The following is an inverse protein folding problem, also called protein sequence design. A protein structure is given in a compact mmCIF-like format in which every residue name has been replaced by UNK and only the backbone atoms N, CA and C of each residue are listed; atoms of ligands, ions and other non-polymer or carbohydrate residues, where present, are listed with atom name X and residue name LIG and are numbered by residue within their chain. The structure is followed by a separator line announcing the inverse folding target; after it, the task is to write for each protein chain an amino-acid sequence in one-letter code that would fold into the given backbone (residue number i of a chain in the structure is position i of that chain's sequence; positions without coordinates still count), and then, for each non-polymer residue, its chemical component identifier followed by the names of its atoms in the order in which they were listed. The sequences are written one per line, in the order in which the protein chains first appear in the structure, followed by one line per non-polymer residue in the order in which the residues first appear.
data_IF_198275203757
#
_entry.id   IF_198275203757
#
_cell.length_a   1.000
_cell.length_b   1.000
_cell.length_c   1.000
_cell.angle_alpha   90.00
_cell.angle_beta   90.00
_cell.angle_gamma   90.00
#
_symmetry.space_group_name_H-M   'P 1'
#
loop_
_entity.id
_entity.type
_entity.pdbx_description
1 polymer ?
#
# COMPACT_ATOMS: atom_id res chain seq x y z
N UNK A 1 23.27 12.46 3.35
CA UNK A 1 22.61 11.17 2.91
C UNK A 1 23.26 11.29 1.27
N UNK A 2 23.89 10.53 0.78
CA UNK A 2 24.05 10.67 -0.91
C UNK A 2 22.13 10.61 -1.40
N UNK A 3 21.81 11.67 -2.13
CA UNK A 3 20.78 11.59 -3.18
C UNK A 3 20.61 10.03 -3.82
N UNK A 4 19.47 9.60 -3.85
CA UNK A 4 19.10 8.36 -5.03
C UNK A 4 17.60 8.66 -5.44
N UNK A 5 17.67 8.65 -6.53
CA UNK A 5 16.14 8.80 -7.14
C UNK A 5 16.37 7.88 -8.13
N UNK A 6 14.97 7.00 -8.02
CA UNK A 6 14.54 5.75 -9.38
C UNK A 6 13.50 6.44 -9.96
N UNK A 7 13.19 6.40 -11.38
CA UNK A 7 12.34 6.37 -12.62
C UNK A 7 12.38 4.97 -13.02
N UNK A 8 10.71 5.03 -12.96
CA UNK A 8 10.57 4.02 -14.16
C UNK A 8 9.45 4.58 -14.96
N UNK A 9 9.30 4.15 -16.17
CA UNK A 9 8.16 4.31 -17.05
C UNK A 9 7.65 3.32 -18.05
N UNK A 10 6.69 2.96 -18.40
CA UNK A 10 5.94 1.67 -18.60
C UNK A 10 5.21 1.83 -19.87
N UNK A 11 5.57 1.46 -20.91
CA UNK A 11 4.37 1.56 -22.65
C UNK A 11 3.42 0.64 -22.50
N UNK A 12 1.98 0.46 -22.33
CA UNK A 12 0.87 -0.56 -21.85
C UNK A 12 0.30 -0.56 -23.32
N UNK A 13 0.36 0.77 -24.00
CA UNK A 13 -0.94 0.47 -25.27
C UNK A 13 0.06 -0.12 -26.09
N UNK A 14 1.39 -0.13 -26.25
CA UNK A 14 1.86 -0.29 -27.70
C UNK A 14 3.31 -0.26 -27.61
N UNK A 15 3.96 -1.13 -27.51
CA UNK A 15 6.05 -0.64 -27.89
C UNK A 15 6.33 0.22 -28.50
N UNK A 16 7.16 1.12 -27.83
CA UNK A 16 8.35 2.19 -28.39
C UNK A 16 8.83 1.77 -29.73
N UNK A 17 8.51 3.08 -31.12
CA UNK A 17 9.15 2.60 -32.22
C UNK A 17 10.78 2.90 -32.10
N UNK A 18 11.47 2.54 -32.63
CA UNK A 18 12.69 2.80 -32.93
C UNK A 18 13.37 4.29 -32.47
N UNK A 19 12.38 5.47 -33.22
CA UNK A 19 12.64 7.24 -33.05
C UNK A 19 12.36 6.90 -31.31
N UNK A 20 11.02 6.61 -30.91
CA UNK A 20 11.43 6.92 -29.34
C UNK A 20 11.91 6.47 -29.02
N UNK A 21 13.06 5.14 -28.98
CA UNK A 21 13.27 4.16 -28.29
C UNK A 21 14.75 5.07 -28.25
N UNK A 22 15.42 5.67 -29.39
CA UNK A 22 16.43 6.57 -29.58
C UNK A 22 16.51 8.15 -29.21
N UNK A 23 15.29 8.67 -28.70
CA UNK A 23 14.91 9.75 -28.06
C UNK A 23 14.70 9.69 -26.88
N UNK A 24 14.96 8.40 -26.07
CA UNK A 24 14.85 8.16 -24.36
C UNK A 24 16.05 7.66 -24.38
N UNK A 25 17.13 7.13 -24.96
CA UNK A 25 18.77 6.91 -25.07
C UNK A 25 19.39 7.63 -24.69
N UNK A 26 18.95 8.90 -25.53
CA UNK A 26 19.22 10.34 -25.58
C UNK A 26 19.42 11.14 -24.02
N UNK A 27 18.09 10.57 -23.57
CA UNK A 27 17.80 11.70 -21.82
C UNK A 27 19.37 11.13 -20.65
N UNK A 28 19.42 9.96 -20.92
CA UNK A 28 20.59 9.57 -20.34
C UNK A 28 21.52 8.28 -21.01
N UNK A 29 22.70 8.48 -20.79
CA UNK A 29 23.44 7.50 -21.08
C UNK A 29 23.65 5.55 -20.01
N UNK A 30 22.92 6.17 -18.73
CA UNK A 30 22.68 4.54 -18.10
C UNK A 30 21.06 4.08 -18.31
N UNK A 31 20.33 4.74 -18.84
CA UNK A 31 18.98 4.52 -19.02
C UNK A 31 19.00 2.64 -19.20
N UNK A 32 18.42 2.02 -18.55
CA UNK A 32 18.00 1.08 -18.50
C UNK A 32 16.79 0.50 -19.74
N UNK A 33 17.03 0.60 -21.11
CA UNK A 33 15.94 0.65 -22.13
C UNK A 33 15.32 -0.71 -22.37
N UNK A 34 14.27 -0.81 -22.60
CA UNK A 34 13.64 -1.80 -23.30
C UNK A 34 12.45 -1.31 -24.03
N UNK A 35 11.92 -1.76 -25.10
CA UNK A 35 10.71 -1.20 -25.81
C UNK A 35 9.73 -1.68 -25.45
N UNK A 36 9.35 -1.30 -23.78
CA UNK A 36 8.18 -1.05 -23.23
C UNK A 36 8.50 -0.83 -21.83
N UNK A 37 9.73 -0.58 -21.63
CA UNK A 37 10.22 0.21 -19.86
C UNK A 37 11.27 0.85 -19.95
N UNK A 38 11.60 1.88 -19.28
CA UNK A 38 12.95 2.58 -19.29
C UNK A 38 13.05 3.11 -17.87
N UNK A 39 14.09 2.73 -17.01
CA UNK A 39 14.41 2.81 -15.80
C UNK A 39 15.51 3.67 -15.69
N UNK A 40 15.49 4.93 -15.17
CA UNK A 40 16.77 6.31 -14.55
C UNK A 40 16.94 5.79 -13.03
N UNK A 41 18.26 5.55 -12.79
CA UNK A 41 18.45 5.49 -11.34
C UNK A 41 19.76 6.80 -10.92
N UNK A 42 19.57 7.42 -10.32
CA UNK A 42 20.90 8.70 -10.03
C UNK A 42 21.37 8.74 -8.19
N UNK A 43 22.39 9.12 -8.22
CA UNK A 43 22.86 8.95 -7.18
C UNK A 43 23.58 10.19 -7.11
N UNK A 44 23.63 11.16 -8.03
CA UNK A 44 24.44 12.56 -8.40
C UNK A 44 23.15 13.04 -9.75
N UNK A 45 23.01 14.38 -9.60
CA UNK A 45 22.42 15.48 -10.88
C UNK A 45 20.90 14.76 -10.76
N UNK A 46 20.47 15.14 -11.95
CA UNK A 46 18.86 14.59 -11.65
C UNK A 46 18.53 14.39 -13.06
N UNK A 47 17.04 13.96 -13.59
CA UNK A 47 16.84 13.28 -14.89
C UNK A 47 16.61 14.31 -15.40
N UNK A 48 17.41 14.15 -17.00
CA UNK A 48 17.35 15.52 -17.69
C UNK A 48 16.56 16.05 -18.59
N UNK A 49 15.22 14.98 -18.46
CA UNK A 49 13.86 15.20 -19.47
C UNK A 49 12.89 16.02 -18.80
N UNK A 50 12.15 16.40 -18.92
CA UNK A 50 10.62 16.94 -18.08
C UNK A 50 9.73 15.14 -17.94
N UNK A 51 9.44 14.54 -16.55
CA UNK A 51 8.80 13.31 -16.77
C UNK A 51 7.86 13.33 -17.22
N UNK A 52 6.42 14.56 -17.30
CA UNK A 52 5.34 14.03 -17.80
C UNK A 52 5.65 14.43 -19.07
N UNK A 53 6.53 15.10 -19.99
CA UNK A 53 6.41 15.33 -21.73
C UNK A 53 7.17 13.79 -21.81
N UNK A 54 8.04 13.17 -21.31
CA UNK A 54 8.32 11.75 -21.66
C UNK A 54 7.48 11.11 -21.56
N UNK A 55 6.26 10.90 -20.74
CA UNK A 55 4.72 10.05 -20.28
C UNK A 55 4.20 10.65 -21.84
N UNK A 56 4.05 11.49 -21.47
CA UNK A 56 2.76 12.09 -22.99
C UNK A 56 3.38 11.40 -24.63
N UNK A 57 4.63 11.65 -24.44
CA UNK A 57 5.13 11.37 -25.74
C UNK A 57 5.29 9.44 -25.88
N UNK A 58 5.81 8.81 -24.98
CA UNK A 58 6.33 7.63 -25.06
C UNK A 58 5.73 6.51 -24.45
N UNK A 59 4.85 6.89 -23.01
CA UNK A 59 4.66 5.69 -21.88
C UNK A 59 3.18 5.88 -21.54
N UNK A 60 3.11 5.23 -20.71
CA UNK A 60 1.57 5.20 -19.90
C UNK A 60 1.40 5.54 -18.66
N UNK A 61 2.43 5.31 -18.05
CA UNK A 61 2.77 4.66 -16.54
C UNK A 61 4.03 5.18 -16.83
N UNK A 62 4.06 6.34 -15.26
CA UNK A 62 5.42 6.12 -14.93
C UNK A 62 5.58 6.27 -13.23
N UNK A 63 6.89 5.74 -12.53
CA UNK A 63 6.69 5.58 -10.76
C UNK A 63 8.19 6.65 -10.50
N UNK A 64 7.98 7.43 -9.76
CA UNK A 64 9.44 8.17 -9.31
C UNK A 64 9.44 7.95 -8.09
N UNK A 65 10.50 7.31 -7.07
CA UNK A 65 10.84 7.55 -6.08
C UNK A 65 12.08 8.03 -5.70
N UNK A 66 12.27 8.76 -4.77
CA UNK A 66 13.66 9.47 -3.70
C UNK A 66 13.61 9.30 -2.28
N UNK A 67 14.49 8.77 -2.02
CA UNK A 67 15.42 8.91 -0.87
C UNK A 67 15.10 9.88 0.55
N UNK A 68 14.54 10.96 -0.46
CA UNK A 68 14.33 12.48 0.79
C UNK A 68 13.02 12.72 0.93
N UNK A 69 12.33 11.52 0.21
CA UNK A 69 10.61 10.92 0.95
C UNK A 69 9.78 11.21 -0.23
N UNK A 70 10.26 12.06 -1.74
CA UNK A 70 9.12 12.18 -2.72
C UNK A 70 8.88 10.53 -3.32
N UNK A 71 7.59 10.23 -3.26
CA UNK A 71 6.96 9.20 -3.90
C UNK A 71 5.88 10.10 -5.11
N UNK A 72 6.10 9.14 -6.73
CA UNK A 72 4.76 9.91 -7.69
C UNK A 72 5.03 8.86 -8.52
N UNK A 73 3.62 8.95 -8.87
CA UNK A 73 2.77 7.98 -10.13
C UNK A 73 2.19 8.69 -10.68
N UNK A 74 2.75 8.90 -11.92
CA UNK A 74 1.68 9.47 -13.24
C UNK A 74 1.01 8.56 -14.17
N UNK A 75 -0.10 8.49 -14.57
CA UNK A 75 -1.25 7.93 -15.53
C UNK A 75 -0.82 8.49 -16.72
N UNK A 76 -0.82 8.35 -18.10
CA UNK A 76 -1.21 8.62 -19.39
C UNK A 76 -2.69 8.39 -19.31
N UNK A 77 -3.78 8.74 -19.87
CA UNK A 77 -5.23 8.22 -20.61
C UNK A 77 -5.48 8.73 -21.66
N UNK A 78 -6.23 8.00 -23.10
CA UNK A 78 -6.81 9.17 -24.12
C UNK A 78 -8.18 9.10 -23.52
N UNK A 79 -8.20 10.97 -24.08
CA UNK A 79 -9.51 11.26 -23.99
C UNK A 79 -10.64 10.67 -24.69
N UNK A 80 -10.42 9.93 -26.07
CA UNK A 80 -11.56 9.37 -26.09
C UNK A 80 -12.20 8.33 -25.42
N UNK A 81 -11.27 7.97 -24.22
CA UNK A 81 -12.18 6.76 -23.39
C UNK A 81 -12.59 7.49 -21.72
N UNK A 82 -11.61 8.49 -21.42
CA UNK A 82 -11.70 9.39 -20.24
C UNK A 82 -11.60 10.63 -20.05
N UNK A 83 -12.83 11.26 -19.67
CA UNK A 83 -12.67 12.35 -19.10
C UNK A 83 -12.25 13.34 -18.25
N UNK A 84 -11.72 14.22 -18.77
CA UNK A 84 -10.46 14.96 -17.12
C UNK A 84 -11.28 14.96 -16.02
N UNK A 85 -12.57 15.70 -16.60
CA UNK A 85 -13.50 15.93 -15.19
C UNK A 85 -13.58 15.04 -14.03
N UNK A 86 -13.69 13.46 -14.65
CA UNK A 86 -13.72 12.56 -13.79
C UNK A 86 -12.55 12.33 -12.75
N UNK A 87 -11.50 13.13 -12.78
CA UNK A 87 -10.38 13.16 -12.10
C UNK A 87 -10.35 14.44 -10.44
N UNK A 88 -11.23 15.72 -11.24
CA UNK A 88 -11.18 17.05 -10.92
C UNK A 88 -11.47 17.02 -9.20
N UNK A 89 -12.22 15.61 -8.80
CA UNK A 89 -13.01 15.58 -7.69
C UNK A 89 -11.46 15.44 -6.52
N UNK A 90 -10.94 14.33 -6.83
CA UNK A 90 -9.78 14.13 -6.00
C UNK A 90 -8.99 15.16 -6.04
N UNK A 91 -8.23 16.04 -7.08
CA UNK A 91 -7.67 17.31 -7.38
C UNK A 91 -7.22 17.91 -5.91
N UNK A 92 -6.05 17.62 -5.31
CA UNK A 92 -5.18 18.57 -4.23
C UNK A 92 -4.03 19.38 -5.01
N UNK A 93 -3.96 20.83 -5.13
CA UNK A 93 -2.84 21.49 -5.46
C UNK A 93 -1.49 20.97 -4.61
N UNK A 94 -0.79 21.08 -5.58
CA UNK A 94 0.86 20.46 -5.64
C UNK A 94 1.05 18.92 -5.11
N UNK A 95 -0.19 17.83 -4.77
CA UNK A 95 -0.43 16.79 -4.72
C UNK A 95 -1.00 15.93 -5.69
N UNK A 96 -2.28 16.08 -6.07
CA UNK A 96 -2.85 15.29 -6.92
C UNK A 96 -3.47 16.29 -8.13
N UNK A 97 -2.95 16.29 -9.47
CA UNK A 97 -3.07 17.56 -9.96
C UNK A 97 -3.62 16.48 -11.67
N UNK A 98 -4.26 17.37 -12.22
CA UNK A 98 -4.74 16.89 -13.81
C UNK A 98 -4.61 17.40 -14.64
N UNK A 99 -4.07 16.96 -15.74
CA UNK A 99 -3.52 18.31 -16.94
C UNK A 99 -3.76 17.69 -18.31
N UNK A 100 -4.02 18.29 -19.75
CA UNK A 100 -4.80 17.84 -20.47
C UNK A 100 -4.01 18.15 -22.03
N UNK A 101 -3.94 17.49 -22.63
CA UNK A 101 -2.93 17.87 -23.89
C UNK A 101 -4.41 17.93 -24.75
N UNK A 102 -3.83 17.70 -26.37
CA UNK A 102 -5.06 17.55 -27.68
C UNK A 102 -5.39 16.13 -27.41
N UNK A 103 -4.49 14.83 -27.05
CA UNK A 103 -5.20 13.94 -27.40
C UNK A 103 -5.39 13.53 -25.89
N UNK A 104 -5.02 13.56 -24.83
CA UNK A 104 -4.14 12.73 -24.16
C UNK A 104 -5.06 13.69 -22.18
N UNK A 105 -5.24 12.84 -21.31
CA UNK A 105 -5.41 13.47 -19.89
C UNK A 105 -4.17 12.99 -19.22
N UNK A 106 -3.35 13.56 -18.21
CA UNK A 106 -2.41 12.98 -17.32
C UNK A 106 -3.17 13.07 -16.19
N UNK A 107 -2.88 12.13 -15.07
CA UNK A 107 -2.99 12.47 -13.48
C UNK A 107 -1.89 12.09 -13.44
N UNK A 108 -1.40 13.18 -12.26
CA UNK A 108 -0.11 13.15 -11.34
C UNK A 108 -0.12 12.93 -10.00
N UNK A 109 -0.03 11.83 -9.42
CA UNK A 109 -0.15 11.81 -8.20
C UNK A 109 1.15 12.19 -7.51
N UNK A 110 1.44 12.87 -6.63
CA UNK A 110 3.10 13.53 -5.71
C UNK A 110 3.16 13.82 -4.70
N UNK A 111 3.64 12.72 -4.04
CA UNK A 111 3.65 12.47 -2.09
C UNK A 111 4.93 12.76 -1.62
N UNK A 112 5.18 14.41 -1.21
CA UNK A 112 6.49 14.62 -0.78
C UNK A 112 6.11 14.32 1.52
N UNK A 113 6.68 13.13 1.90
CA UNK A 113 6.54 12.59 3.41
C UNK A 113 7.61 11.84 3.62
N UNK A 114 7.98 12.57 4.88
CA UNK A 114 9.49 12.40 5.60
C UNK A 114 9.54 11.03 5.77
N UNK A 115 8.76 9.96 6.11
CA UNK A 115 8.25 8.40 6.38
C UNK A 115 8.88 7.83 5.29
N UNK A 116 8.87 8.37 4.17
CA UNK A 116 9.06 7.88 2.65
C UNK A 116 10.92 7.95 2.67
N UNK A 117 11.26 8.76 3.50
CA UNK A 117 12.82 9.17 3.65
C UNK A 117 13.74 7.99 4.20
N UNK A 118 14.02 7.26 3.70
CA UNK A 118 15.40 6.38 3.77
C UNK A 118 16.15 5.25 2.53
N UNK A 119 16.42 3.90 3.21
CA UNK A 119 16.35 2.80 2.24
C UNK A 119 15.22 2.70 1.08
N UNK A 120 15.86 3.09 -0.02
CA UNK A 120 14.18 2.95 -0.99
C UNK A 120 14.66 1.71 -2.28
N UNK A 121 13.96 1.11 -2.20
CA UNK A 121 14.32 -0.74 -3.21
C UNK A 121 12.90 -0.34 -4.29
N UNK A 122 12.96 0.76 -5.47
CA UNK A 122 12.26 0.99 -6.74
C UNK A 122 12.36 0.17 -7.77
N UNK A 123 12.65 -1.17 -8.17
CA UNK A 123 12.59 -1.73 -8.86
C UNK A 123 11.28 -3.14 -8.51
N UNK A 124 10.10 -3.20 -9.28
CA UNK A 124 9.69 -4.22 -9.39
C UNK A 124 8.30 -3.40 -8.89
N UNK A 125 7.84 -2.59 -8.33
CA UNK A 125 6.87 -1.81 -7.90
C UNK A 125 6.08 -1.36 -9.00
N UNK A 126 6.22 -1.00 -9.87
CA UNK A 126 5.13 -0.39 -11.18
C UNK A 126 4.74 -1.68 -12.17
N UNK A 127 5.68 -2.68 -12.22
CA UNK A 127 4.98 -3.69 -12.74
C UNK A 127 3.78 -4.27 -11.84
N UNK A 128 3.93 -3.90 -10.48
CA UNK A 128 2.36 -4.75 -9.82
C UNK A 128 1.28 -3.32 -9.61
N UNK A 129 1.69 -2.30 -10.44
CA UNK A 129 0.69 -1.15 -10.04
C UNK A 129 0.29 -1.14 -11.46
N UNK A 130 0.47 -1.43 -12.95
CA UNK A 130 0.20 -1.39 -14.48
C UNK A 130 -1.34 -1.69 -14.67
N UNK A 131 -1.82 -2.76 -13.89
CA UNK A 131 -3.35 -2.84 -13.67
C UNK A 131 -4.19 -1.94 -13.49
N UNK A 132 -3.77 -0.44 -12.65
CA UNK A 132 -4.81 -0.04 -11.97
C UNK A 132 -4.88 0.98 -13.63
N UNK A 133 -4.21 1.21 -14.09
CA UNK A 133 -4.44 1.63 -15.79
C UNK A 133 -5.90 1.06 -16.29
N UNK A 134 -5.60 0.12 -15.95
CA UNK A 134 -6.55 -0.75 -16.81
C UNK A 134 -8.07 -0.37 -16.35
N UNK A 135 -7.74 -0.99 -14.86
CA UNK A 135 -8.83 -1.04 -13.60
C UNK A 135 -9.40 0.53 -13.68
N UNK A 136 -8.51 1.56 -13.87
CA UNK A 136 -9.46 3.29 -14.21
C UNK A 136 -9.84 3.22 -15.51
N UNK A 137 -9.05 2.92 -16.50
CA UNK A 137 -9.91 3.08 -18.06
C UNK A 137 -11.33 2.24 -17.42
N UNK A 138 -11.69 1.16 -16.97
CA UNK A 138 -13.05 0.48 -16.78
C UNK A 138 -13.69 1.10 -16.03
N UNK A 139 -13.81 2.52 -15.57
CA UNK A 139 -14.25 3.10 -14.64
C UNK A 139 -14.18 3.50 -13.12
N UNK A 140 -12.66 2.54 -12.43
CA UNK A 140 -12.59 2.10 -11.15
C UNK A 140 -11.55 2.87 -10.20
N UNK A 141 -12.44 4.01 -10.20
CA UNK A 141 -11.15 5.71 -9.42
C UNK A 141 -11.25 5.22 -7.95
N UNK A 142 -11.15 3.89 -7.76
CA UNK A 142 -10.58 3.60 -6.00
C UNK A 142 -9.46 4.09 -5.74
N UNK A 143 -8.63 3.88 -6.43
CA UNK A 143 -7.29 4.64 -6.27
C UNK A 143 -6.89 5.89 -5.98
N UNK A 144 -7.88 6.92 -7.07
CA UNK A 144 -7.97 8.19 -7.08
C UNK A 144 -8.54 8.58 -5.01
N UNK A 145 -9.44 8.20 -4.88
CA UNK A 145 -9.97 8.47 -3.66
C UNK A 145 -8.94 8.14 -2.40
N UNK A 146 -7.96 6.77 -2.99
CA UNK A 146 -7.35 6.67 -2.03
C UNK A 146 -5.89 7.43 -1.86
N UNK A 147 -5.16 7.89 -2.85
CA UNK A 147 -4.80 8.81 -3.07
C UNK A 147 -4.97 10.43 -2.41
N UNK A 148 -6.00 10.57 -2.47
CA UNK A 148 -6.52 11.67 -1.97
C UNK A 148 -7.17 12.01 -0.43
N UNK A 149 -7.16 10.63 -0.06
CA UNK A 149 -6.92 10.19 1.49
C UNK A 149 -5.57 10.59 2.02
N UNK A 150 -4.42 9.95 1.63
CA UNK A 150 -3.03 10.25 1.85
C UNK A 150 -2.51 11.91 1.76
N UNK A 151 -3.02 12.31 0.27
CA UNK A 151 -2.87 13.79 0.04
C UNK A 151 -3.29 14.71 1.05
N UNK A 152 -4.60 14.72 1.62
CA UNK A 152 -5.40 15.08 2.53
C UNK A 152 -4.68 15.12 3.83
N UNK A 153 -3.98 13.78 4.31
CA UNK A 153 -3.43 13.74 5.40
C UNK A 153 -1.73 14.72 5.73
N UNK A 154 -1.26 14.33 4.56
CA UNK A 154 -0.06 15.54 4.23
C UNK A 154 -0.52 16.90 3.87
N UNK A 155 -1.08 17.60 3.57
CA UNK A 155 -1.81 18.68 3.73
C UNK A 155 -1.72 19.40 4.82
N UNK A 156 -3.06 18.42 5.76
CA UNK A 156 -3.28 18.70 7.13
C UNK A 156 -1.61 19.05 8.23
N UNK A 157 -0.65 17.50 7.79
CA UNK A 157 0.72 18.25 8.41
C UNK A 157 1.23 19.32 8.09
N UNK A 158 1.65 19.41 6.81
CA UNK A 158 1.89 20.92 5.99
C UNK A 158 1.22 22.13 6.67
N UNK A 159 -0.15 21.76 7.19
CA UNK A 159 -0.42 23.22 7.79
C UNK A 159 -1.85 23.77 7.35
N UNK A 160 -2.62 23.13 5.98
CA UNK A 160 -3.65 22.87 5.63
C UNK A 160 -5.29 22.84 6.71
N UNK A 161 -5.75 23.94 6.63
CA UNK A 161 -7.32 23.82 7.67
C UNK A 161 -7.89 22.41 7.25
N UNK A 162 -8.12 21.29 7.98
CA UNK A 162 -9.10 20.23 7.88
C UNK A 162 -10.76 20.28 7.21
N UNK A 163 -10.96 21.56 8.14
CA UNK A 163 -12.27 22.17 7.22
C UNK A 163 -12.38 21.94 6.02
N UNK A 164 -11.38 23.02 5.50
CA UNK A 164 -11.29 23.29 3.88
C UNK A 164 -11.26 21.87 3.08
N UNK A 165 -10.64 20.82 3.52
CA UNK A 165 -10.84 19.72 2.64
C UNK A 165 -12.23 18.48 2.88
N UNK A 166 -12.53 19.17 1.67
CA UNK A 166 -13.75 18.25 1.58
C UNK A 166 -13.88 17.06 0.74
N UNK A 167 -14.63 16.18 1.65
CA UNK A 167 -14.13 14.56 0.92
C UNK A 167 -14.76 13.93 -0.32
N UNK A 168 -14.12 13.74 -1.40
CA UNK A 168 -14.83 13.24 -2.21
C UNK A 168 -15.51 12.40 -2.17
N UNK A 169 -16.91 11.84 -3.14
CA UNK A 169 -17.59 10.80 -3.40
C UNK A 169 -16.61 9.27 -2.96
N UNK A 170 -17.55 9.03 -1.76
CA UNK A 170 -16.74 7.78 -1.40
C UNK A 170 -17.27 6.60 -2.43
N UNK A 171 -16.37 5.58 -3.11
CA UNK A 171 -16.46 4.84 -4.32
C UNK A 171 -16.88 3.67 -3.63
N UNK A 172 -17.66 2.87 -4.23
CA UNK A 172 -18.29 1.30 -3.60
C UNK A 172 -17.30 0.04 -4.00
N UNK A 173 -17.52 -0.50 -2.61
CA UNK A 173 -16.34 -1.46 -2.45
C UNK A 173 -15.02 -1.63 -2.26
N UNK A 174 -15.09 -0.51 -1.08
CA UNK A 174 -13.65 -0.35 -0.29
C UNK A 174 -13.04 -1.06 0.69
N UNK A 175 -14.30 -2.10 1.18
CA UNK A 175 -13.96 -2.75 2.17
C UNK A 175 -13.25 -4.22 1.25
N UNK A 176 -13.16 -4.49 0.04
CA UNK A 176 -12.92 -5.59 -1.02
C UNK A 176 -12.20 -4.89 -2.34
N UNK A 177 -10.76 -4.68 -1.73
CA UNK A 177 -9.44 -4.21 -2.64
C UNK A 177 -8.68 -5.58 -3.05
N UNK A 178 -8.79 -5.18 -4.86
CA UNK A 178 -7.83 -5.64 -5.71
C UNK A 178 -6.60 -5.62 -5.01
N UNK A 179 -5.51 -6.55 -5.34
CA UNK A 179 -4.41 -6.75 -4.94
C UNK A 179 -3.13 -4.94 -5.85
N UNK A 180 -3.54 -4.66 -6.62
CA UNK A 180 -3.31 -3.57 -7.13
C UNK A 180 -3.45 -2.55 -6.37
N UNK A 181 -4.63 -2.50 -6.15
CA UNK A 181 -4.71 -1.15 -5.08
C UNK A 181 -4.31 -1.49 -3.58
N UNK A 182 -3.97 -2.60 -3.16
CA UNK A 182 -3.69 -3.20 -2.14
C UNK A 182 -2.04 -2.52 -1.86
N UNK A 183 -1.18 -2.81 -3.57
CA UNK A 183 -0.05 -2.77 -3.76
C UNK A 183 0.34 -1.06 -3.42
N UNK A 184 -0.96 -0.17 -4.22
CA UNK A 184 -0.30 1.48 -3.54
C UNK A 184 -0.92 1.70 -2.60
N UNK A 185 -1.70 1.25 -1.99
CA UNK A 185 -1.65 1.99 -0.03
C UNK A 185 -0.46 1.23 0.19
N UNK A 186 -0.13 0.00 -0.18
CA UNK A 186 1.43 -0.60 0.45
C UNK A 186 2.49 0.90 -0.01
N UNK A 187 2.77 1.23 -1.29
CA UNK A 187 3.61 2.08 -1.75
C UNK A 187 3.28 3.50 -1.43
N UNK A 188 2.08 3.87 -1.07
CA UNK A 188 1.96 5.43 -0.23
C UNK A 188 1.65 5.60 1.15
N UNK A 189 1.83 4.37 1.84
CA UNK A 189 1.64 4.21 3.35
C UNK A 189 0.53 4.45 3.67
N UNK A 190 -0.69 4.41 2.84
CA UNK A 190 -2.27 5.16 3.28
C UNK A 190 -2.49 4.68 4.96
N UNK A 191 -2.79 5.26 5.76
CA UNK A 191 -3.02 4.85 6.81
C UNK A 191 -4.64 3.77 6.82
N UNK A 192 -4.40 2.48 7.35
CA UNK A 192 -5.76 1.52 7.05
C UNK A 192 -7.04 2.03 8.24
N UNK A 193 -6.80 2.31 9.32
CA UNK A 193 -7.68 3.09 10.24
C UNK A 193 -8.31 4.50 9.24
N UNK A 194 -8.03 5.39 8.46
CA UNK A 194 -8.36 5.77 7.55
C UNK A 194 -9.25 5.03 6.76
N UNK A 195 -8.77 4.63 5.74
CA UNK A 195 -9.28 3.14 4.92
C UNK A 195 -10.43 2.97 5.39
N UNK A 196 -10.21 2.11 6.68
CA UNK A 196 -11.62 1.96 7.72
C UNK A 196 -12.77 2.47 7.72
N UNK A 197 -12.46 3.57 8.30
CA UNK A 197 -12.95 4.87 8.34
C UNK A 197 -13.89 5.12 7.15
N UNK A 198 -12.88 5.23 5.92
CA UNK A 198 -13.81 5.53 4.43
C UNK A 198 -14.65 4.56 4.43
N UNK A 199 -14.41 3.24 4.58
CA UNK A 199 -15.09 2.37 4.29
C UNK A 199 -16.25 1.59 4.97
N UNK A 200 -16.48 3.28 5.53
CA UNK A 200 -17.90 2.62 6.99
C UNK A 200 -19.04 2.60 5.58
N UNK A 201 -19.13 3.87 5.05
CA UNK A 201 -19.98 4.63 4.30
C UNK A 201 -19.95 4.16 2.97
N UNK A 202 -19.22 2.98 2.51
CA UNK A 202 -18.72 2.90 1.10
C UNK A 202 -19.86 1.35 0.85
N UNK A 203 -20.49 1.57 0.31
CA UNK A 203 -21.75 0.64 -0.60
C UNK A 203 -21.08 -0.84 -1.56
N UNK A 204 -21.02 -1.89 -0.47
CA UNK A 204 -21.16 -2.79 -1.87
C UNK A 204 -21.93 -3.01 -2.84
N UNK A 205 -21.09 -3.00 -3.69
CA UNK A 205 -22.10 -2.62 -5.35
C UNK A 205 -21.49 -4.57 -5.74
N UNK A 206 -22.29 -5.13 -6.00
CA UNK A 206 -22.02 -6.39 -6.93
C UNK A 206 -21.84 -5.99 -8.06
N UNK A 207 -20.63 -6.99 -8.60
CA UNK A 207 -20.60 -6.72 -10.40
C UNK A 207 -21.16 -7.12 -10.99
N UNK A 208 -22.16 -5.79 -11.74
CA UNK A 208 -23.54 -6.08 -11.99
C UNK A 208 -22.42 -6.72 -13.57
N UNK A 209 -22.38 -7.70 -14.29
CA UNK A 209 -22.08 -8.22 -15.51
C UNK A 209 -23.33 -7.45 -16.56
N UNK A 210 -22.66 -6.92 -17.21
CA UNK A 210 -22.74 -5.60 -18.34
C UNK A 210 -23.71 -6.98 -19.25
N UNK A 211 -24.72 -6.54 -19.42
CA UNK A 211 -25.53 -7.15 -20.81
C UNK A 211 -25.05 -7.06 -22.12
N UNK A 212 -23.59 -7.19 -22.37
CA UNK A 212 -22.60 -6.59 -23.50
C UNK A 212 -23.54 -7.17 -24.85
N UNK A 213 -23.83 -8.66 -24.56
CA UNK A 213 -24.00 -9.15 -26.04
C UNK A 213 -25.53 -8.68 -26.32
N UNK A 214 -26.43 -8.31 -25.27
CA UNK A 214 -27.63 -7.51 -25.82
C UNK A 214 -27.60 -6.29 -26.15
N UNK A 215 -26.81 -5.61 -25.73
CA UNK A 215 -26.33 -4.25 -25.98
C UNK A 215 -25.92 -4.32 -27.66
N UNK A 216 -24.93 -4.74 -27.92
CA UNK A 216 -24.50 -5.20 -28.63
C UNK A 216 -25.15 -5.46 -30.22
N UNK A 217 -26.14 -6.30 -29.95
CA UNK A 217 -27.19 -6.90 -30.80
C UNK A 217 -28.26 -5.59 -30.84
N UNK A 218 -28.70 -4.62 -30.29
CA UNK A 218 -29.27 -3.13 -30.31
C UNK A 218 -28.83 -2.17 -30.89
N UNK A 219 -27.75 -2.47 -31.38
CA UNK A 219 -26.23 -1.40 -32.38
C UNK A 219 -26.80 -1.74 -33.56
N UNK A 220 -26.94 0.11 -34.26
CA UNK A 220 -27.47 0.32 -35.63
C UNK A 220 -26.33 -0.73 -36.31
N UNK A 221 -26.53 -1.16 -37.18
CA UNK A 221 -25.03 -1.76 -38.17
C UNK A 221 -24.25 -1.14 -38.79
N UNK A 222 -24.40 0.43 -38.44
CA UNK A 222 -23.63 1.71 -38.81
C UNK A 222 -22.81 1.46 -37.97
N UNK A 223 -23.16 1.69 -36.40
CA UNK A 223 -21.96 1.91 -35.21
C UNK A 223 -21.43 0.23 -35.33
N UNK A 224 -21.84 -0.83 -35.68
CA UNK A 224 -20.78 -2.07 -35.46
C UNK A 224 -20.11 -1.81 -36.29
N UNK A 225 -20.78 -1.40 -37.21
CA UNK A 225 -19.36 -1.40 -39.05
C UNK A 225 -18.20 -0.56 -38.39
N UNK A 226 -18.83 1.14 -37.96
CA UNK A 226 -18.05 1.52 -37.25
C UNK A 226 -16.54 0.96 -36.24
N UNK A 227 -17.19 0.32 -35.53
CA UNK A 227 -16.17 -0.18 -34.35
C UNK A 227 -15.07 -1.51 -34.35
N UNK A 228 -16.10 -2.52 -35.71
CA UNK A 228 -15.32 -2.72 -36.27
C UNK A 228 -14.27 -2.36 -37.49
N UNK A 229 -14.21 -1.34 -37.75
CA UNK A 229 -13.38 -0.52 -38.79
C UNK A 229 -12.02 -0.72 -37.81
N UNK A 230 -12.67 -0.06 -36.79
CA UNK A 230 -11.33 0.53 -35.87
C UNK A 230 -10.37 -0.50 -35.50
N UNK A 231 -11.33 -1.70 -35.12
CA UNK A 231 -10.48 -2.90 -34.76
C UNK A 231 -9.61 -3.18 -36.07
N UNK A 232 -9.96 -3.21 -36.72
CA UNK A 232 -9.29 -3.62 -38.08
C UNK A 232 -8.38 -2.99 -38.29
N UNK A 233 -8.57 -1.50 -38.12
CA UNK A 233 -7.21 -0.35 -38.53
C UNK A 233 -5.96 -0.71 -37.64
N UNK A 234 -6.35 -1.48 -36.25
CA UNK A 234 -5.40 -1.40 -35.13
C UNK A 234 -5.43 -0.36 -34.05
N UNK A 235 -6.31 0.66 -33.98
CA UNK A 235 -6.66 1.71 -33.02
C UNK A 235 -6.80 0.91 -31.76
N UNK A 236 -5.99 1.53 -30.61
CA UNK A 236 -5.89 1.03 -29.29
C UNK A 236 -7.23 1.07 -28.53
N UNK A 237 -7.62 0.65 -27.58
CA UNK A 237 -8.67 0.46 -26.30
C UNK A 237 -9.93 0.88 -27.43
N UNK A 238 -10.26 0.09 -28.43
CA UNK A 238 -11.65 0.44 -29.50
C UNK A 238 -12.45 -0.40 -28.17
N UNK A 239 -11.84 -1.77 -28.36
CA UNK A 239 -12.94 -2.15 -26.96
C UNK A 239 -13.58 -1.71 -25.42
N UNK A 240 -12.76 -0.78 -24.98
CA UNK A 240 -13.36 0.10 -24.10
C UNK A 240 -13.91 1.41 -24.39
N UNK A 241 -13.58 1.84 -25.74
CA UNK A 241 -14.51 2.84 -26.33
C UNK A 241 -15.74 1.97 -26.81
N UNK A 242 -15.91 1.50 -27.36
CA UNK A 242 -17.38 0.14 -27.77
C UNK A 242 -18.00 0.20 -26.36
N UNK A 243 -17.41 -0.12 -25.02
CA UNK A 243 -17.95 -0.42 -23.84
C UNK A 243 -18.80 0.38 -23.02
N UNK A 244 -17.98 1.80 -23.15
CA UNK A 244 -18.26 3.48 -22.64
C UNK A 244 -19.84 3.36 -23.69
N UNK A 245 -19.66 3.30 -24.76
CA UNK A 245 -20.32 3.92 -26.24
C UNK A 245 -21.95 2.99 -25.59
N UNK A 246 -21.62 1.86 -25.43
CA UNK A 246 -22.87 0.89 -24.94
C UNK A 246 -23.31 1.12 -23.89
N UNK A 247 -22.72 1.70 -22.74
CA UNK A 247 -23.01 1.92 -21.51
C UNK A 247 -23.58 3.97 -21.38
N UNK A 248 -22.95 4.73 -22.55
CA UNK A 248 -24.02 5.74 -23.08
C UNK A 248 -25.29 5.48 -23.52
N UNK A 249 -25.19 3.96 -24.28
CA UNK A 249 -26.88 4.12 -25.45
C UNK A 249 -27.45 3.91 -24.19
N UNK A 250 -26.96 2.59 -23.07
CA UNK A 250 -28.30 2.04 -22.98
C UNK A 250 -27.85 1.49 -21.23
N UNK A 251 -27.61 2.19 -20.66
CA UNK A 251 -27.67 2.72 -19.63
C UNK A 251 -28.34 3.83 -19.31
N UNK A 252 -29.83 3.57 -18.50
CA UNK A 252 -30.57 4.48 -18.39
C UNK A 252 -29.85 5.55 -17.60
N UNK A 253 -29.74 7.28 -17.81
CA UNK A 253 -28.76 7.48 -16.25
C UNK A 253 -28.58 6.94 -15.28
N UNK A 254 -28.10 6.80 -14.53
CA UNK A 254 -27.52 6.46 -13.72
C UNK A 254 -27.80 6.95 -12.51
N UNK A 255 -28.92 7.01 -11.75
CA UNK A 255 -29.41 7.08 -10.63
C UNK A 255 -28.88 8.43 -9.74
N UNK A 256 -29.67 9.60 -9.93
CA UNK A 256 -29.02 10.92 -9.04
C UNK A 256 -28.58 10.51 -7.99
N UNK A 257 -27.11 10.57 -8.28
CA UNK A 257 -25.79 10.72 -6.94
C UNK A 257 -26.49 11.77 -6.32
N UNK A 258 -27.23 11.48 -4.88
CA UNK A 258 -27.43 12.14 -4.05
C UNK A 258 -26.35 13.04 -3.60
N UNK A 259 -26.22 14.36 -4.27
CA UNK A 259 -24.82 15.15 -4.88
C UNK A 259 -25.41 15.88 -3.35
N UNK A 260 -26.39 15.88 -2.38
CA UNK A 260 -26.45 16.73 -1.90
C UNK A 260 -26.74 15.63 -0.48
N UNK A 261 -26.07 14.90 -0.05
CA UNK A 261 -25.83 14.28 1.61
C UNK A 261 -24.68 15.04 2.00
N UNK A 262 -25.30 15.96 2.79
CA UNK A 262 -23.68 16.46 3.31
C UNK A 262 -22.27 15.55 3.55
N UNK A 263 -21.39 15.89 2.40
CA UNK A 263 -19.93 15.39 2.39
C UNK A 263 -19.36 15.69 3.49
N UNK A 264 -18.86 14.79 4.02
CA UNK A 264 -17.68 14.96 5.24
C UNK A 264 -16.64 16.10 5.02
N UNK A 265 -16.59 16.68 6.03
CA UNK A 265 -14.69 16.79 6.29
C UNK A 265 -13.60 15.91 6.35
N UNK A 266 -12.61 16.10 6.18
CA UNK A 266 -11.81 15.66 6.40
C UNK A 266 -11.47 15.52 7.87
N UNK A 267 -11.36 16.50 8.83
CA UNK A 267 -11.57 15.84 10.37
C UNK A 267 -12.56 14.70 10.92
N UNK A 268 -14.10 15.04 10.01
CA UNK A 268 -14.90 13.73 10.82
C UNK A 268 -14.22 12.30 10.55
N UNK A 269 -13.55 12.65 9.43
CA UNK A 269 -12.53 10.94 8.77
C UNK A 269 -11.73 10.84 9.88
N UNK A 270 -10.87 11.65 9.91
CA UNK A 270 -9.96 11.94 10.84
C UNK A 270 -10.14 11.30 12.22
N UNK A 271 -11.04 11.96 12.80
CA UNK A 271 -11.48 11.44 14.21
C UNK A 271 -11.99 10.48 14.25
N UNK A 272 -12.95 10.17 13.52
CA UNK A 272 -13.33 8.41 13.11
C UNK A 272 -11.87 6.96 12.88
N UNK A 273 -11.31 7.57 12.71
CA UNK A 273 -9.96 7.02 12.22
C UNK A 273 -9.34 6.75 13.69
N UNK A 274 -8.96 7.57 14.24
CA UNK A 274 -8.56 7.65 15.41
C UNK A 274 -9.03 6.99 16.35
N UNK A 275 -10.58 7.07 16.52
CA UNK A 275 -11.66 6.41 17.26
C UNK A 275 -11.20 4.60 17.20
N UNK A 276 -11.36 4.08 15.94
CA UNK A 276 -10.92 3.17 15.38
C UNK A 276 -9.52 2.43 15.64
N UNK A 277 -8.76 3.30 15.71
CA UNK A 277 -7.57 3.27 16.10
C UNK A 277 -6.87 2.69 17.45
N UNK A 278 -7.83 4.06 18.31
CA UNK A 278 -7.54 3.22 19.53
C UNK A 278 -8.10 2.28 20.18
N UNK A 279 -9.49 1.84 19.32
CA UNK A 279 -10.45 0.26 19.57
C UNK A 279 -9.75 -0.97 19.31
N UNK A 280 -8.77 -0.88 17.86
CA UNK A 280 -7.90 -1.83 18.02
C UNK A 280 -6.93 -2.05 18.60
N UNK A 281 -5.94 -0.98 18.97
CA UNK A 281 -4.85 -1.34 20.03
C UNK A 281 -5.16 -1.79 21.48
N UNK A 282 -6.26 -1.68 21.72
CA UNK A 282 -7.04 -1.97 23.30
C UNK A 282 -7.56 -3.37 22.88
N UNK A 283 -7.68 -3.77 21.10
CA UNK A 283 -8.62 -5.33 21.21
C UNK A 283 -7.04 -6.23 21.31
N UNK A 284 -5.90 -5.49 20.99
CA UNK A 284 -4.95 -6.20 20.38
C UNK A 284 -3.92 -6.58 21.92
N UNK A 285 -3.97 -5.45 22.91
CA UNK A 285 -3.58 -5.36 24.16
C UNK A 285 -3.97 -6.32 24.94
N UNK A 286 -5.37 -6.64 25.00
CA UNK A 286 -5.67 -7.76 25.38
C UNK A 286 -5.86 -9.39 24.88
N UNK A 287 -5.69 -9.04 23.67
CA UNK A 287 -5.42 -10.46 22.69
C UNK A 287 -4.40 -11.02 23.23
N UNK A 288 -2.82 -9.94 23.04
CA UNK A 288 -1.63 -10.65 23.85
C UNK A 288 -2.00 -10.79 25.11
N UNK A 289 -2.14 -9.94 25.80
CA UNK A 289 -2.71 -10.39 27.16
C UNK A 289 -3.17 -12.13 28.04
N UNK A 290 -4.16 -12.23 27.00
CA UNK A 290 -5.08 -13.45 26.65
C UNK A 290 -3.93 -14.65 26.43
N UNK A 291 -2.99 -14.30 25.02
CA UNK A 291 -2.18 -15.42 24.57
C UNK A 291 -1.17 -15.53 25.35
N UNK A 292 -0.79 -14.64 26.50
CA UNK A 292 0.67 -14.44 27.47
C UNK A 292 -0.20 -15.59 28.65
N UNK A 293 -1.16 -15.59 28.77
CA UNK A 293 -2.21 -15.63 30.22
C UNK A 293 -2.28 -17.06 29.75
N UNK A 294 -2.77 -17.99 28.64
CA UNK A 294 -2.52 -19.03 28.04
C UNK A 294 -1.38 -19.83 27.79
N UNK A 295 -0.32 -19.04 27.41
CA UNK A 295 1.02 -19.64 27.23
C UNK A 295 1.50 -19.78 28.49
N UNK A 296 1.46 -19.45 29.87
CA UNK A 296 1.76 -19.14 30.93
C UNK A 296 0.63 -20.53 31.98
N UNK A 297 -0.60 -20.57 31.64
CA UNK A 297 -1.23 -21.90 31.78
C UNK A 297 -0.44 -23.46 31.34
N UNK A 298 -0.34 -23.28 30.16
CA UNK A 298 0.66 -24.30 29.14
C UNK A 298 1.84 -24.89 29.88
N UNK A 299 2.19 -23.62 30.49
CA UNK A 299 3.47 -23.55 30.77
C UNK A 299 3.44 -24.07 32.13
N UNK A 300 2.37 -24.15 33.23
CA UNK A 300 2.18 -24.89 34.50
C UNK A 300 1.91 -25.69 34.72
N UNK A 301 1.67 -26.41 33.52
CA UNK A 301 1.04 -27.62 33.02
C UNK A 301 2.35 -28.60 32.98
N UNK A 302 3.20 -28.21 32.57
CA UNK A 302 4.43 -28.81 32.13
C UNK A 302 5.53 -27.73 32.87
N UNK A 303 5.06 -27.49 33.99
CA UNK A 303 6.58 -27.16 34.92
C UNK A 303 7.49 -28.32 35.41
N UNK A 304 7.27 -29.40 35.87
CA UNK A 304 8.06 -30.61 36.18
C UNK A 304 9.31 -30.84 34.63
N UNK A 305 8.47 -30.80 33.85
CA UNK A 305 9.25 -31.35 32.75
C UNK A 305 10.00 -30.08 31.96
N UNK A 306 9.69 -28.76 32.31
CA UNK A 306 10.79 -27.49 31.92
C UNK A 306 11.66 -27.53 32.98
N UNK A 307 11.35 -27.74 34.45
CA UNK A 307 12.52 -28.16 35.13
C UNK A 307 13.57 -29.56 34.88
N UNK A 308 13.05 -30.35 34.70
CA UNK A 308 14.17 -31.26 34.98
C UNK A 308 14.55 -31.08 32.86
N UNK A 309 14.50 -30.41 31.73
CA UNK A 309 15.14 -30.24 30.90
C UNK A 309 16.02 -29.06 30.89
N UNK A 310 15.68 -27.97 31.98
CA UNK A 310 16.93 -26.96 32.03
C UNK A 310 17.95 -27.96 33.20
N UNK A 311 17.47 -28.89 34.00
CA UNK A 311 19.19 -29.59 34.45
C UNK A 311 19.84 -30.38 33.76
N UNK A 312 18.52 -31.17 32.64
CA UNK A 312 19.47 -31.67 31.56
C UNK A 312 20.66 -30.57 30.37
N UNK A 313 19.52 -29.84 30.04
CA UNK A 313 20.91 -28.51 29.62
C UNK A 313 22.08 -27.94 30.09
N UNK A 314 21.78 -27.68 31.40
CA UNK A 314 22.84 -27.84 32.32
C UNK A 314 23.71 -28.13 31.96
N UNK A 315 23.19 -30.04 31.99
CA UNK A 315 24.92 -30.87 32.16
C UNK A 315 25.52 -30.84 30.68
N UNK A 316 25.62 -30.81 29.73
CA UNK A 316 25.99 -30.40 28.32
C UNK A 316 27.38 -29.67 28.42
N UNK A 317 27.39 -28.60 29.65
CA UNK A 317 28.06 -27.64 29.62
C UNK A 317 28.40 -26.29 28.36
N UNK A 318 28.36 -26.35 27.96
CA UNK A 318 27.75 -25.42 26.53
C UNK A 318 27.41 -23.88 26.34
N UNK A 319 27.75 -23.18 25.63
CA UNK A 319 27.22 -22.00 26.15
C UNK A 319 25.44 -21.94 25.52
N UNK A 320 25.67 -22.48 24.36
CA UNK A 320 24.10 -22.33 23.83
C UNK A 320 23.23 -23.46 24.57
N UNK A 321 23.31 -24.44 25.06
CA UNK A 321 22.51 -24.92 25.94
C UNK A 321 22.30 -24.08 27.69
N UNK A 322 23.18 -23.35 27.80
CA UNK A 322 23.20 -22.34 28.98
C UNK A 322 22.27 -21.13 28.62
N UNK A 323 22.30 -20.92 27.49
CA UNK A 323 21.41 -19.58 26.21
C UNK A 323 19.98 -20.56 26.62
N UNK A 324 19.83 -21.33 25.95
CA UNK A 324 18.36 -22.07 26.49
C UNK A 324 17.71 -22.47 28.06
N UNK A 325 18.52 -22.81 28.73
CA UNK A 325 18.22 -22.84 29.89
C UNK A 325 17.81 -22.13 30.62
N UNK A 326 18.75 -20.62 30.24
CA UNK A 326 17.70 -19.21 30.84
C UNK A 326 16.61 -18.80 30.47
N UNK A 327 16.51 -19.03 29.05
CA UNK A 327 15.56 -18.77 28.50
C UNK A 327 14.50 -19.56 29.45
N UNK A 328 14.48 -20.43 29.34
CA UNK A 328 13.29 -21.46 30.32
C UNK A 328 13.09 -21.19 31.87
N UNK A 329 14.04 -20.55 32.59
CA UNK A 329 14.24 -19.83 33.69
C UNK A 329 13.39 -18.03 34.39
N UNK A 330 13.57 -17.57 32.66
CA UNK A 330 12.69 -16.70 32.53
C UNK A 330 11.11 -16.75 32.41
N UNK A 331 10.71 -17.94 31.68
CA UNK A 331 9.35 -18.40 31.27
C UNK A 331 8.82 -18.95 32.64
N UNK A 332 9.60 -19.70 33.63
CA UNK A 332 9.55 -19.78 35.00
C UNK A 332 9.48 -18.71 35.89
N UNK A 333 10.17 -17.82 35.69
CA UNK A 333 9.85 -16.92 36.73
C UNK A 333 8.67 -15.82 36.23
N UNK A 334 8.30 -15.59 34.92
CA UNK A 334 7.10 -14.57 34.38
C UNK A 334 5.50 -15.99 35.14
N UNK A 335 5.80 -17.33 34.93
CA UNK A 335 4.99 -17.86 35.59
C UNK A 335 5.24 -18.30 37.38
N UNK A 336 6.10 -17.89 38.08
CA UNK A 336 5.82 -17.46 39.50
C UNK A 336 5.42 -16.44 39.89
N UNK A 337 5.62 -15.48 38.98
CA UNK A 337 4.80 -13.96 39.21
C UNK A 337 3.23 -14.01 38.88
N UNK A 338 2.99 -14.60 37.68
CA UNK A 338 1.76 -14.86 37.65
C UNK A 338 0.78 -16.18 38.97
N UNK A 339 1.50 -16.79 39.06
CA UNK A 339 0.98 -17.11 40.26
C UNK A 339 0.95 -17.63 41.59
N UNK A 340 1.71 -15.68 41.67
CA UNK A 340 2.28 -15.36 43.41
C UNK A 340 2.92 -16.48 43.94
N UNK A 341 3.82 -16.95 43.50
CA UNK A 341 4.90 -17.80 43.39
C UNK A 341 6.47 -17.78 43.33
N UNK A 342 5.97 -16.27 42.93
CA UNK A 342 8.23 -15.55 42.73
C UNK A 342 9.23 -15.94 44.13
N UNK A 343 8.50 -16.33 45.65
CA UNK A 343 9.68 -16.42 46.46
C UNK A 343 9.83 -17.73 46.42
N UNK A 344 8.98 -18.74 45.81
CA UNK A 344 9.64 -19.83 45.75
C UNK A 344 10.14 -20.22 44.56
N UNK A 345 10.60 -19.54 43.66
CA UNK A 345 11.29 -19.47 42.63
C UNK A 345 12.39 -19.13 42.61
N UNK A 346 12.35 -17.86 43.74
CA UNK A 346 13.89 -17.56 44.39
C UNK A 346 14.38 -18.31 45.00
N UNK A 347 13.78 -18.97 45.93
CA UNK A 347 14.78 -19.58 46.84
C UNK A 347 15.22 -21.24 45.44
N UNK A 348 14.35 -21.60 44.75
CA UNK A 348 14.85 -22.42 43.30
C UNK A 348 16.07 -22.04 42.78
N UNK A 349 16.05 -20.80 42.55
CA UNK A 349 17.25 -19.86 42.08
C UNK A 349 18.40 -20.00 42.42
N UNK A 350 18.45 -19.66 43.88
CA UNK A 350 19.61 -19.68 44.92
C UNK A 350 19.99 -21.10 45.41
N UNK A 351 19.34 -21.88 45.11
CA UNK A 351 19.48 -23.24 45.37
C UNK A 351 20.76 -23.94 44.07
N UNK A 352 19.96 -23.52 42.59
CA UNK A 352 20.73 -23.48 41.35
C UNK A 352 21.90 -23.21 41.56
N UNK A 353 22.21 -21.74 42.46
CA UNK A 353 22.90 -20.72 42.31
C UNK A 353 24.49 -21.69 43.30
N UNK A 354 24.08 -22.21 44.60
CA UNK A 354 24.55 -22.59 45.53
C UNK A 354 25.62 -23.99 44.22
N UNK A 355 24.02 -24.88 43.49
CA UNK A 355 25.06 -26.41 43.04
C UNK A 355 25.79 -26.19 41.69
N UNK A 356 25.32 -24.85 40.92
CA UNK A 356 26.45 -24.62 40.22
C UNK A 356 27.76 -23.58 40.29
N UNK A 357 28.29 -23.29 41.55
CA UNK A 357 28.75 -22.56 42.15
C UNK A 357 30.33 -22.30 41.23
N UNK A 358 30.62 -23.18 40.42
CA UNK A 358 31.84 -23.38 39.53
C UNK A 358 31.44 -23.30 38.04
N UNK A 359 30.15 -22.81 38.22
CA UNK A 359 30.16 -22.55 36.55
C UNK A 359 30.02 -21.19 36.02
N UNK A 360 31.02 -20.14 36.38
CA UNK A 360 31.24 -18.65 36.11
C UNK A 360 30.01 -18.25 34.61
N UNK A 361 30.34 -19.22 33.58
CA UNK A 361 29.55 -18.62 32.16
C UNK A 361 27.81 -19.05 32.63
N UNK A 362 27.17 -19.89 33.40
CA UNK A 362 26.00 -19.94 33.62
C UNK A 362 25.86 -18.67 34.49
N UNK A 363 26.61 -18.56 35.64
CA UNK A 363 26.11 -17.31 36.95
C UNK A 363 26.47 -16.14 35.81
N UNK A 364 26.97 -15.42 35.36
CA UNK A 364 27.06 -14.46 34.01
C UNK A 364 25.95 -14.20 33.18
N UNK A 365 25.26 -15.43 32.76
CA UNK A 365 23.35 -15.34 32.11
C UNK A 365 22.89 -14.87 32.60
N UNK A 366 22.48 -15.91 34.18
CA UNK A 366 21.64 -15.64 34.65
C UNK A 366 21.52 -13.85 35.38
N UNK A 367 22.51 -13.51 35.46
CA UNK A 367 22.95 -11.80 35.99
C UNK A 367 22.58 -11.24 35.34
N UNK A 368 23.04 -11.19 33.83
CA UNK A 368 22.56 -10.56 32.90
C UNK A 368 21.01 -10.30 32.83
N UNK A 369 20.45 -11.11 32.86
CA UNK A 369 18.69 -11.08 32.68
C UNK A 369 17.81 -10.77 34.21
N UNK A 370 18.87 -10.57 34.76
CA UNK A 370 18.34 -10.08 36.28
C UNK A 370 17.70 -11.39 37.10
N UNK A 371 18.12 -12.75 37.26
CA UNK A 371 17.48 -13.96 38.02
C UNK A 371 18.87 -14.17 39.29
N UNK A 372 20.04 -13.46 38.79
CA UNK A 372 20.52 -13.06 40.57
C UNK A 372 21.02 -12.19 41.02
#
# INVERSE_FOLDING_TARGET
MSEYQYYEFQALDRPLTASEQAYISSLSSRVQLSATNAIFTYSYGDFRGEPKEVLEKCFDIMLYMANWGTRQLMFRFPKTVVAPSVFEPYCLPNKITVSSSKNYVIVDISIQDEEYGDWIEGEGWLAKLVQLRDDILQGDYRVFYLAWLKAASIAIEEGEDEEDLVEPTVPANLKKLPDAIGTFIELFDIDQDLIASASQVSIDKKENTEPIKEWITALSSEEKDYFLLKLATGEINVGIQLVNRLRELFKIPKSDSNYDTHRRSFSQLLENANEQMQQRQQREKLAAQQEKICKLEVLAKNQDKVWSNIYKLLEFKQSKTYDQAVAHLVDLRELAEYQGKLEEFKVSIKQMQKNYSTRTGLLSRLKKVGLL
#
